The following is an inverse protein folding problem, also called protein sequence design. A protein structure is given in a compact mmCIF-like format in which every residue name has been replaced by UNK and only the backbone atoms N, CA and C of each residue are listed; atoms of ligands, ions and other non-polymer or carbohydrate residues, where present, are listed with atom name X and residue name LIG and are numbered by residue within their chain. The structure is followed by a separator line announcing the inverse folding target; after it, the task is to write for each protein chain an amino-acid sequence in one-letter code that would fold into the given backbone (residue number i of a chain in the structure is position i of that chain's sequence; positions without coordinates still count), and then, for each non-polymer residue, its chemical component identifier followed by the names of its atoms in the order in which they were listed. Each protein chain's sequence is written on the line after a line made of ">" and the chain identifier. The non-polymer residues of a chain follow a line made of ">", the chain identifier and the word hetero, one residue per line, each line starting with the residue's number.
data_IF_036811938314
#
_entry.id   IF_036811938314
#
_cell.length_a   1.000
_cell.length_b   1.000
_cell.length_c   1.000
_cell.angle_alpha   90.00
_cell.angle_beta   90.00
_cell.angle_gamma   90.00
#
_symmetry.space_group_name_H-M   'P 1'
#
loop_
_entity.id
_entity.type
_entity.pdbx_description
1 polymer ?
#
# COMPACT_ATOMS: atom_id res chain seq x y z
N UNK A 1 -43.17 34.62 36.79
CA UNK A 1 -43.20 35.12 35.29
C UNK A 1 -42.38 35.55 34.21
N UNK A 2 -42.19 36.77 35.57
CA UNK A 2 -41.05 37.86 34.46
C UNK A 2 -39.78 37.44 34.70
N UNK A 3 -39.16 36.02 35.69
CA UNK A 3 -37.46 35.62 35.12
C UNK A 3 -37.61 34.83 34.28
N UNK A 4 -38.89 33.85 33.61
CA UNK A 4 -38.57 32.98 32.52
C UNK A 4 -38.97 33.62 31.45
N UNK A 5 -39.11 34.65 31.65
CA UNK A 5 -39.21 35.69 30.19
C UNK A 5 -37.67 36.10 30.05
N UNK A 6 -37.05 36.38 31.05
CA UNK A 6 -35.71 37.29 30.51
C UNK A 6 -34.77 36.13 30.10
N UNK A 7 -34.58 34.29 30.37
CA UNK A 7 -33.94 33.23 30.09
C UNK A 7 -34.62 33.04 28.91
N UNK A 8 -35.79 33.08 28.57
CA UNK A 8 -35.98 32.87 27.11
C UNK A 8 -35.53 34.27 25.90
N UNK A 9 -35.28 35.13 26.41
CA UNK A 9 -34.77 36.68 25.74
C UNK A 9 -33.05 36.15 25.43
N UNK A 10 -32.61 35.56 26.88
CA UNK A 10 -31.25 35.58 26.37
C UNK A 10 -30.79 34.38 25.45
N UNK A 11 -31.59 33.22 25.53
CA UNK A 11 -31.33 31.67 24.71
C UNK A 11 -31.70 32.50 23.53
N UNK A 12 -32.63 32.75 23.05
CA UNK A 12 -32.66 33.58 21.72
C UNK A 12 -31.71 34.39 20.96
N UNK A 13 -31.34 35.18 22.05
CA UNK A 13 -30.37 35.70 21.64
C UNK A 13 -28.65 35.58 21.29
N UNK A 14 -28.18 34.25 22.00
CA UNK A 14 -27.63 33.39 22.15
C UNK A 14 -27.65 32.67 20.63
N UNK A 15 -28.30 32.17 20.48
CA UNK A 15 -28.79 31.02 19.02
C UNK A 15 -28.69 32.33 18.14
N UNK A 16 -29.37 33.58 17.82
CA UNK A 16 -29.14 34.24 16.78
C UNK A 16 -27.85 34.84 16.67
N UNK A 17 -26.60 34.81 18.00
CA UNK A 17 -25.63 35.55 17.68
C UNK A 17 -24.90 34.39 17.30
N UNK A 18 -25.13 32.84 17.36
CA UNK A 18 -24.48 31.80 16.69
C UNK A 18 -25.09 31.80 15.31
N UNK A 19 -26.09 31.74 15.04
CA UNK A 19 -26.30 31.49 13.53
C UNK A 19 -26.06 32.85 12.47
N UNK A 20 -26.00 33.74 13.03
CA UNK A 20 -25.53 35.22 12.46
C UNK A 20 -24.52 35.22 12.23
N UNK A 21 -23.15 35.18 12.99
CA UNK A 21 -22.23 35.47 12.96
C UNK A 21 -20.76 34.21 13.23
N UNK A 22 -21.79 33.34 13.98
CA UNK A 22 -20.35 32.10 13.66
C UNK A 22 -20.59 31.02 12.80
N UNK A 23 -21.59 30.69 12.35
CA UNK A 23 -21.44 30.13 11.25
C UNK A 23 -21.05 30.57 10.11
N UNK A 24 -21.46 31.85 9.29
CA UNK A 24 -20.85 32.49 8.22
C UNK A 24 -19.10 32.07 8.20
N UNK A 25 -18.63 32.73 9.54
CA UNK A 25 -16.96 32.79 10.14
C UNK A 25 -16.46 31.42 9.60
N UNK A 26 -17.03 30.15 10.40
CA UNK A 26 -16.60 28.75 9.84
C UNK A 26 -16.58 28.56 8.90
N UNK A 27 -17.82 28.94 7.86
CA UNK A 27 -17.96 28.73 6.43
C UNK A 27 -16.85 29.09 6.05
N UNK A 28 -16.35 30.48 5.95
CA UNK A 28 -15.55 31.27 5.16
C UNK A 28 -13.82 30.57 5.43
N UNK A 29 -13.67 30.15 6.85
CA UNK A 29 -12.29 29.47 6.98
C UNK A 29 -12.35 28.27 5.95
N UNK A 30 -13.77 27.40 6.11
CA UNK A 30 -13.27 26.18 5.32
C UNK A 30 -13.52 26.27 3.95
N UNK A 31 -13.74 27.38 3.11
CA UNK A 31 -13.63 27.82 1.75
C UNK A 31 -12.23 27.71 1.47
N UNK A 32 -11.96 28.71 2.30
CA UNK A 32 -10.29 29.47 2.15
C UNK A 32 -9.22 27.85 2.29
N UNK A 33 -9.15 27.16 3.13
CA UNK A 33 -8.58 26.06 3.33
C UNK A 33 -9.12 24.87 1.61
N UNK A 34 -10.14 25.16 1.18
CA UNK A 34 -10.36 24.25 0.24
C UNK A 34 -9.85 24.82 -1.03
N UNK A 35 -9.71 26.30 -1.15
CA UNK A 35 -9.28 27.28 -2.17
C UNK A 35 -7.56 26.52 -2.22
N UNK A 36 -6.65 26.74 -0.49
CA UNK A 36 -5.74 26.56 -0.39
C UNK A 36 -5.49 24.95 -1.31
N UNK A 37 -6.32 23.93 -0.95
CA UNK A 37 -5.96 22.46 -1.68
C UNK A 37 -6.05 22.59 -2.81
N UNK A 38 -7.16 23.21 -3.67
CA UNK A 38 -7.02 23.57 -4.77
C UNK A 38 -6.22 23.62 -5.31
N UNK A 39 -5.76 24.88 -5.01
CA UNK A 39 -4.21 25.64 -5.45
C UNK A 39 -3.17 24.59 -5.30
N UNK A 40 -3.05 24.32 -3.81
CA UNK A 40 -1.99 23.05 -4.63
C UNK A 40 -2.16 21.51 -5.35
N UNK A 41 -3.11 21.41 -5.48
CA UNK A 41 -3.34 20.28 -6.73
C UNK A 41 -3.20 20.84 -7.63
N UNK A 42 -3.27 22.25 -8.15
CA UNK A 42 -3.17 22.52 -9.67
C UNK A 42 -1.68 23.46 -9.54
N UNK A 43 -0.69 22.98 -8.51
CA UNK A 43 0.53 23.28 -8.64
C UNK A 43 1.12 22.66 -8.86
N UNK A 44 0.76 21.20 -8.44
CA UNK A 44 1.58 20.17 -8.26
C UNK A 44 1.69 20.22 -10.02
N UNK A 45 2.33 20.64 -11.18
CA UNK A 45 2.82 19.78 -12.14
C UNK A 45 3.69 18.28 -11.53
N UNK A 46 2.69 17.71 -11.64
CA UNK A 46 3.18 16.11 -11.67
C UNK A 46 4.02 15.80 -12.51
N UNK A 47 5.10 15.65 -11.91
CA UNK A 47 6.16 14.99 -12.87
C UNK A 47 6.66 13.50 -12.50
N UNK A 48 6.16 12.94 -13.33
CA UNK A 48 5.40 11.47 -12.97
C UNK A 48 6.62 10.35 -13.70
N UNK A 49 7.98 11.54 -13.98
CA UNK A 49 9.24 10.91 -14.72
C UNK A 49 9.80 9.86 -13.69
N UNK A 50 9.48 10.41 -12.55
CA UNK A 50 10.40 9.57 -11.34
C UNK A 50 10.27 9.09 -10.24
N UNK A 51 8.80 8.56 -10.13
CA UNK A 51 7.88 7.41 -8.92
C UNK A 51 8.01 6.33 -9.72
N UNK A 52 8.41 5.16 -9.82
CA UNK A 52 7.75 3.80 -9.62
C UNK A 52 6.51 3.70 -9.87
N UNK A 53 6.38 3.96 -8.18
CA UNK A 53 5.39 3.98 -7.31
C UNK A 53 3.76 4.26 -7.46
N UNK A 54 4.24 5.79 -8.66
CA UNK A 54 3.05 6.13 -8.91
C UNK A 54 2.41 5.40 -9.96
N UNK A 55 2.55 4.93 -10.89
CA UNK A 55 1.51 4.06 -11.42
C UNK A 55 0.85 3.15 -10.95
N UNK A 56 1.54 2.18 -10.03
CA UNK A 56 0.92 1.41 -9.24
C UNK A 56 -0.48 2.31 -8.27
N UNK A 57 0.04 3.98 -8.10
CA UNK A 57 -1.53 4.83 -7.34
C UNK A 57 -2.32 4.77 -8.93
N UNK A 58 -1.96 5.55 -9.46
CA UNK A 58 -2.57 5.67 -10.85
C UNK A 58 -3.70 4.65 -10.93
N UNK A 59 -3.66 3.17 -11.73
CA UNK A 59 -3.91 2.07 -11.52
C UNK A 59 -4.99 1.97 -10.59
N UNK A 60 -4.40 2.21 -9.27
CA UNK A 60 -5.51 2.15 -8.56
C UNK A 60 -6.92 2.82 -8.22
N UNK A 61 -6.34 4.01 -8.72
CA UNK A 61 -7.29 5.48 -9.15
C UNK A 61 -8.18 5.33 -10.06
N UNK A 62 -8.05 3.73 -11.10
CA UNK A 62 -8.50 4.05 -12.39
C UNK A 62 -8.20 5.45 -13.29
N UNK A 63 -7.26 5.93 -12.97
CA UNK A 63 -6.52 7.05 -14.19
C UNK A 63 -5.57 6.09 -15.34
N UNK A 64 -6.30 6.75 -16.71
CA UNK A 64 -5.54 5.92 -17.57
C UNK A 64 -3.97 6.67 -17.69
N UNK A 65 -3.03 5.83 -17.42
CA UNK A 65 -1.96 6.34 -17.89
C UNK A 65 -1.86 7.22 -19.18
N UNK A 66 -1.80 8.16 -19.54
CA UNK A 66 -1.57 8.63 -20.47
C UNK A 66 -0.72 7.57 -21.93
N UNK A 67 -1.33 7.54 -23.37
CA UNK A 67 -0.58 6.29 -23.58
C UNK A 67 0.77 6.65 -24.06
N UNK A 68 0.89 8.04 -24.11
CA UNK A 68 2.05 9.23 -24.06
C UNK A 68 3.39 9.01 -23.14
N UNK A 69 2.74 7.82 -22.23
CA UNK A 69 4.10 7.91 -20.81
C UNK A 69 5.34 7.21 -21.38
N UNK A 70 6.40 7.25 -21.27
CA UNK A 70 7.41 6.86 -21.80
C UNK A 70 7.93 5.63 -21.49
N UNK A 71 8.06 5.35 -22.53
CA UNK A 71 7.95 3.43 -23.02
C UNK A 71 8.88 3.05 -21.31
N UNK A 72 10.04 4.11 -20.66
CA UNK A 72 10.76 3.64 -19.47
C UNK A 72 9.79 3.09 -18.43
N UNK A 73 8.87 3.57 -18.65
CA UNK A 73 8.09 4.13 -17.02
C UNK A 73 7.19 2.63 -17.22
N UNK A 74 6.39 2.04 -18.46
CA UNK A 74 5.57 1.09 -18.44
C UNK A 74 6.54 -0.02 -17.99
N UNK A 75 8.15 -0.45 -18.63
CA UNK A 75 8.66 -1.20 -18.72
C UNK A 75 9.13 -1.26 -17.18
N UNK A 76 9.21 -0.25 -16.35
CA UNK A 76 9.85 -0.15 -14.90
C UNK A 76 8.77 -0.71 -13.96
N UNK A 77 7.39 -0.20 -14.73
CA UNK A 77 6.16 -0.76 -13.59
C UNK A 77 6.41 -2.33 -13.54
N UNK A 78 6.63 -3.19 -14.81
CA UNK A 78 6.56 -4.51 -15.47
C UNK A 78 7.46 -4.69 -14.17
N UNK A 79 8.69 -4.53 -14.21
CA UNK A 79 9.90 -5.07 -13.73
C UNK A 79 9.65 -5.05 -11.55
N UNK A 80 8.93 -3.71 -11.41
CA UNK A 80 8.40 -4.00 -10.49
C UNK A 80 7.43 -4.44 -9.59
N UNK A 81 6.43 -5.07 -10.23
CA UNK A 81 5.74 -6.30 -10.19
C UNK A 81 5.82 -7.50 -9.97
N UNK A 82 6.64 -8.14 -11.33
CA UNK A 82 7.57 -9.30 -11.51
C UNK A 82 8.74 -9.04 -9.81
N UNK A 83 9.54 -8.09 -9.25
CA UNK A 83 10.22 -8.37 -8.05
C UNK A 83 9.32 -8.28 -6.91
N UNK A 84 8.11 -7.95 -6.88
CA UNK A 84 7.04 -8.18 -5.99
C UNK A 84 6.44 -9.46 -5.20
N UNK A 85 6.17 -9.90 -7.02
CA UNK A 85 5.98 -11.61 -7.14
C UNK A 85 7.03 -12.58 -6.55
N UNK A 86 8.43 -12.14 -6.97
CA UNK A 86 9.26 -12.64 -6.28
C UNK A 86 9.63 -12.87 -5.26
N UNK A 87 9.36 -11.53 -4.67
CA UNK A 87 9.96 -11.53 -2.89
C UNK A 87 9.06 -12.39 -2.17
N UNK A 88 7.49 -12.09 -2.43
CA UNK A 88 6.44 -12.97 -2.02
C UNK A 88 6.07 -14.78 -2.19
N UNK A 89 7.21 -15.09 -2.79
CA UNK A 89 7.26 -16.23 -3.28
C UNK A 89 8.50 -16.49 -2.22
N UNK A 90 9.28 -16.18 -2.31
CA UNK A 90 10.57 -16.17 -1.41
C UNK A 90 10.26 -16.23 0.16
N UNK A 91 9.53 -14.72 0.27
CA UNK A 91 9.19 -15.21 1.99
C UNK A 91 8.05 -16.36 2.06
N UNK A 92 7.26 -17.22 1.10
CA UNK A 92 6.52 -17.94 1.26
C UNK A 92 7.58 -19.36 1.89
N UNK A 93 8.35 -19.44 0.77
CA UNK A 93 9.59 -21.00 0.45
C UNK A 93 10.07 -20.84 2.04
N UNK A 94 10.80 -19.03 2.37
CA UNK A 94 11.22 -19.21 3.87
C UNK A 94 10.58 -19.34 5.40
N UNK A 95 9.35 -19.09 4.91
CA UNK A 95 8.33 -19.48 6.14
C UNK A 95 7.92 -20.84 6.14
N UNK A 96 7.78 -21.23 5.14
CA UNK A 96 7.38 -22.93 5.10
C UNK A 96 8.74 -23.80 5.17
N UNK A 97 9.70 -23.24 4.81
CA UNK A 97 11.29 -23.98 5.85
C UNK A 97 11.42 -23.50 7.05
N UNK A 98 11.08 -22.77 7.51
CA UNK A 98 11.23 -22.33 8.92
C UNK A 98 9.91 -23.08 9.95
N UNK A 99 8.86 -23.55 9.77
CA UNK A 99 7.78 -23.93 10.02
C UNK A 99 8.50 -25.48 9.98
N UNK A 100 8.88 -26.32 8.69
CA UNK A 100 9.58 -27.79 8.74
C UNK A 100 10.53 -27.42 9.70
N UNK A 101 11.39 -26.68 9.46
CA UNK A 101 12.96 -26.77 10.90
C UNK A 101 12.02 -27.17 12.55
N UNK A 102 11.36 -26.08 12.65
CA UNK A 102 10.37 -26.18 13.87
C UNK A 102 9.60 -26.98 14.37
N UNK A 103 9.05 -27.55 13.43
CA UNK A 103 7.96 -28.91 13.85
C UNK A 103 9.28 -30.20 13.94
N UNK A 104 10.27 -30.16 13.19
CA UNK A 104 11.17 -31.08 13.57
C UNK A 104 11.95 -31.31 14.69
N UNK A 105 11.93 -30.10 15.64
CA UNK A 105 13.15 -29.73 16.37
C UNK A 105 12.06 -29.92 17.74
N UNK A 106 11.30 -28.81 17.84
CA UNK A 106 10.31 -29.06 18.68
C UNK A 106 8.32 -29.57 18.78
N UNK A 107 8.48 -29.56 19.82
CA UNK A 107 6.62 -30.04 19.56
C UNK A 107 6.13 -28.76 20.27
N UNK A 108 5.56 -28.51 18.67
CA UNK A 108 4.90 -27.16 18.70
C UNK A 108 3.64 -26.88 19.71
N UNK A 109 2.91 -28.11 20.00
CA UNK A 109 2.06 -27.59 21.02
C UNK A 109 2.23 -26.88 22.42
N UNK A 110 3.21 -27.39 22.82
CA UNK A 110 3.96 -27.16 23.74
C UNK A 110 5.09 -26.28 24.11
N UNK A 111 5.77 -26.22 23.02
CA UNK A 111 6.30 -24.76 22.82
C UNK A 111 6.13 -23.37 22.24
N UNK A 112 4.56 -23.74 21.71
CA UNK A 112 4.02 -22.47 21.22
C UNK A 112 3.05 -22.17 21.90
N UNK A 113 2.58 -22.81 23.06
CA UNK A 113 0.67 -22.50 23.83
C UNK A 113 1.21 -21.07 24.32
N UNK A 114 2.11 -20.50 24.74
CA UNK A 114 2.18 -18.77 24.68
C UNK A 114 1.96 -17.72 23.05
N UNK A 115 2.14 -18.53 22.20
CA UNK A 115 2.37 -17.40 20.84
C UNK A 115 1.39 -18.05 20.16
N UNK A 116 -0.10 -17.79 19.98
CA UNK A 116 -0.94 -18.39 19.38
C UNK A 116 -0.76 -18.22 17.80
N UNK A 117 -0.16 -16.93 18.06
CA UNK A 117 -0.47 -16.68 16.33
C UNK A 117 0.79 -17.11 15.71
N UNK A 118 2.27 -17.45 16.16
CA UNK A 118 2.93 -18.26 15.38
C UNK A 118 2.38 -19.62 15.01
N UNK A 119 1.83 -20.23 16.25
CA UNK A 119 1.42 -21.37 16.47
C UNK A 119 0.42 -21.46 14.95
N UNK A 120 -0.52 -20.73 14.97
CA UNK A 120 -1.15 -20.65 13.40
C UNK A 120 -0.38 -20.52 12.11
N UNK A 121 0.62 -19.85 11.95
CA UNK A 121 1.71 -20.17 10.90
C UNK A 121 2.17 -20.50 10.84
N UNK A 122 2.62 -21.84 12.04
CA UNK A 122 3.65 -23.17 11.72
C UNK A 122 2.96 -24.27 11.27
N UNK A 123 1.18 -23.96 11.83
CA UNK A 123 0.41 -24.74 11.39
C UNK A 123 -0.20 -24.97 10.07
N UNK A 124 -0.30 -23.88 9.74
CA UNK A 124 -0.82 -23.34 8.48
C UNK A 124 0.51 -24.10 7.16
N UNK A 125 1.81 -24.36 7.26
CA UNK A 125 2.83 -25.01 6.49
C UNK A 125 3.08 -26.55 7.38
N UNK A 126 2.51 -26.67 7.73
CA UNK A 126 3.17 -28.46 8.39
C UNK A 126 2.64 -28.79 7.16
N UNK A 127 2.00 -28.88 6.21
CA UNK A 127 1.51 -30.35 5.31
C UNK A 127 2.86 -30.07 4.60
N UNK A 128 3.50 -28.74 3.78
CA UNK A 128 4.08 -28.36 2.86
C UNK A 128 5.17 -29.56 3.38
N UNK A 129 5.25 -30.27 2.19
CA UNK A 129 6.19 -30.74 1.49
C UNK A 129 7.57 -30.31 1.21
N UNK A 130 8.62 -30.87 1.34
CA UNK A 130 10.33 -30.37 0.77
C UNK A 130 10.00 -30.22 -0.89
N UNK A 131 9.65 -30.85 -1.36
CA UNK A 131 9.52 -30.88 -2.80
C UNK A 131 8.81 -29.63 -3.15
N UNK A 132 7.61 -29.52 -2.57
CA UNK A 132 6.62 -28.11 -2.97
C UNK A 132 7.80 -27.00 -2.36
N UNK A 133 8.87 -26.83 -1.75
CA UNK A 133 9.19 -25.60 -1.02
C UNK A 133 10.45 -25.91 -2.13
N UNK A 134 11.02 -26.94 -2.86
CA UNK A 134 12.22 -26.86 -3.90
C UNK A 134 11.38 -26.54 -5.24
N UNK A 135 10.05 -26.61 -5.58
CA UNK A 135 9.44 -26.11 -6.85
C UNK A 135 9.11 -24.68 -7.12
N UNK A 136 9.27 -24.16 -5.22
CA UNK A 136 8.79 -22.46 -5.13
C UNK A 136 10.25 -21.92 -5.21
N UNK A 137 11.22 -22.30 -4.70
CA UNK A 137 12.79 -22.56 -4.85
C UNK A 137 12.75 -21.67 -6.38
N UNK A 138 12.61 -23.07 -7.33
CA UNK A 138 13.25 -22.83 -8.69
C UNK A 138 12.52 -21.74 -8.92
N UNK A 139 11.09 -21.54 -9.25
CA UNK A 139 10.09 -20.77 -9.65
C UNK A 139 10.61 -19.34 -9.29
N UNK A 140 10.88 -18.92 -7.90
CA UNK A 140 11.64 -17.60 -7.71
C UNK A 140 12.95 -17.54 -8.12
N UNK A 141 13.74 -18.51 -8.80
CA UNK A 141 14.64 -17.99 -9.65
C UNK A 141 14.89 -18.06 -10.76
N UNK A 142 13.43 -18.89 -11.37
CA UNK A 142 13.39 -18.44 -13.10
C UNK A 142 13.19 -16.98 -13.29
N UNK A 143 11.95 -16.39 -12.18
CA UNK A 143 11.46 -15.42 -12.07
C UNK A 143 12.18 -14.19 -12.10
N UNK A 144 13.70 -14.28 -11.34
CA UNK A 144 14.78 -13.74 -10.92
C UNK A 144 15.30 -13.13 -12.45
N UNK A 145 15.31 -14.66 -12.86
CA UNK A 145 16.79 -14.43 -14.35
C UNK A 145 16.14 -13.83 -15.09
N UNK A 146 14.60 -13.65 -15.54
CA UNK A 146 13.98 -13.29 -16.07
C UNK A 146 13.82 -11.32 -15.87
N UNK A 147 13.94 -11.16 -14.54
CA UNK A 147 14.29 -9.92 -14.03
C UNK A 147 15.49 -9.35 -14.89
N UNK A 148 16.64 -10.19 -14.53
CA UNK A 148 17.86 -9.70 -14.32
C UNK A 148 18.10 -9.73 -16.08
N UNK A 149 18.03 -10.49 -16.83
CA UNK A 149 17.93 -10.75 -18.23
C UNK A 149 17.09 -9.47 -19.09
N UNK A 150 15.82 -9.26 -18.39
CA UNK A 150 15.01 -8.07 -19.14
C UNK A 150 15.82 -6.99 -19.19
N UNK A 151 16.50 -6.66 -17.82
CA UNK A 151 17.01 -5.38 -17.61
C UNK A 151 18.59 -5.23 -17.95
N UNK A 152 19.29 -6.03 -18.26
CA UNK A 152 20.23 -6.64 -19.02
C UNK A 152 20.16 -5.73 -20.81
N UNK A 153 19.03 -6.62 -21.15
CA UNK A 153 18.42 -5.91 -22.18
C UNK A 153 18.00 -4.69 -22.75
N UNK A 154 17.28 -4.48 -21.24
CA UNK A 154 16.76 -2.70 -21.33
C UNK A 154 18.37 -1.56 -21.31
N UNK A 155 19.01 -2.36 -20.86
CA UNK A 155 20.26 -1.42 -20.46
C UNK A 155 21.49 -1.68 -22.68
N UNK A 156 21.12 -2.03 -23.33
CA UNK A 156 21.23 -2.41 -24.45
C UNK A 156 22.46 -3.00 -24.43
N UNK A 157 22.94 -3.99 -23.09
CA UNK A 157 24.20 -5.08 -23.14
C UNK A 157 23.69 -6.53 -24.08
N UNK A 158 23.92 -6.13 -25.16
CA UNK A 158 23.58 -7.69 -25.94
C UNK A 158 24.84 -9.06 -25.22
N UNK A 159 24.23 -10.32 -24.30
CA UNK A 159 24.49 -11.14 -23.73
C UNK A 159 24.86 -12.22 -25.14
N UNK A 160 24.85 -12.09 -26.53
CA UNK A 160 24.73 -12.64 -27.41
C UNK A 160 25.99 -12.56 -28.72
N UNK A 161 26.12 -11.63 -28.32
CA UNK A 161 27.88 -11.39 -28.98
C UNK A 161 29.34 -11.92 -28.57
#
# INVERSE_FOLDING_TARGET
>A
MMRIMNEKNQTAMTVTLEIVVLIPIKLLILIKKLEKYLYLWNTMKINYRHSFSFLFILNLLNISVPENAEPVINYSFGVLILSLLVFFNIINAFLSLFSLYIIKIYNVDERLKNYPRLKRIVKYYEGSSLVFISIEIGMALIFTLVIFLSCLFFLGINIFE
#
